data_IF_939072298970
#
_entry.id   IF_939072298970
#
_cell.length_a   1.000
_cell.length_b   1.000
_cell.length_c   1.000
_cell.angle_alpha   90.00
_cell.angle_beta   90.00
_cell.angle_gamma   90.00
#
_symmetry.space_group_name_H-M   'P 1'
#
loop_
_entity.id
_entity.type
_entity.pdbx_description
1 polymer ?
#
# COMPACT_ATOMS: atom_id res chain seq x y z
N UNK A 1 11.58 -21.87 -1.44
CA UNK A 1 11.46 -20.27 -0.54
C UNK A 1 11.46 -19.80 -2.05
N UNK A 2 9.77 -18.97 -1.69
CA UNK A 2 9.34 -18.04 -2.53
C UNK A 2 10.53 -16.94 -3.18
N UNK A 3 10.85 -16.67 -3.90
CA UNK A 3 11.34 -15.71 -4.52
C UNK A 3 11.19 -13.97 -4.40
N UNK A 4 9.78 -13.89 -3.90
CA UNK A 4 9.64 -12.77 -3.72
C UNK A 4 9.30 -12.36 -2.44
N UNK A 5 9.64 -11.81 -1.64
CA UNK A 5 8.96 -10.91 -0.42
C UNK A 5 7.84 -10.01 -0.40
N UNK A 6 7.00 -9.26 0.70
CA UNK A 6 5.87 -8.44 0.78
C UNK A 6 6.61 -7.14 0.56
N UNK A 7 7.65 -6.74 0.35
CA UNK A 7 8.25 -5.15 0.56
C UNK A 7 8.49 -5.13 -0.62
N UNK A 8 8.48 -3.40 -0.80
CA UNK A 8 8.29 -2.91 -2.17
C UNK A 8 9.44 -3.44 -3.09
N UNK A 9 8.89 -3.68 -4.29
CA UNK A 9 9.95 -4.08 -5.61
C UNK A 9 10.11 -5.62 -4.91
N UNK A 10 9.69 -6.26 -4.67
CA UNK A 10 9.11 -7.90 -4.41
C UNK A 10 10.25 -8.01 -3.15
N UNK A 11 11.20 -7.07 -2.58
CA UNK A 11 12.29 -7.25 -1.94
C UNK A 11 13.64 -7.40 -3.01
N UNK A 12 13.13 -7.24 -3.81
CA UNK A 12 14.56 -7.67 -5.06
C UNK A 12 15.53 -6.49 -5.32
N UNK A 13 14.88 -4.93 -4.70
CA UNK A 13 15.53 -4.45 -5.31
C UNK A 13 16.63 -3.84 -4.09
N UNK A 14 17.34 -2.75 -4.08
CA UNK A 14 17.69 -1.66 -3.08
C UNK A 14 17.29 -0.64 -2.85
N UNK A 15 16.52 -0.49 -1.83
CA UNK A 15 16.12 0.88 -1.33
C UNK A 15 15.32 1.32 -1.69
N UNK A 16 14.00 0.10 -1.89
CA UNK A 16 12.88 0.37 -2.57
C UNK A 16 11.98 -0.04 -1.04
N UNK A 17 12.21 0.09 -0.03
CA UNK A 17 11.09 -0.73 0.71
C UNK A 17 11.29 0.99 2.35
N UNK A 18 10.35 1.30 2.51
CA UNK A 18 9.97 2.64 3.66
C UNK A 18 9.66 2.25 4.82
N UNK A 19 9.48 2.91 5.53
CA UNK A 19 8.30 2.69 6.97
C UNK A 19 6.97 3.07 6.29
N UNK A 20 6.64 3.93 5.53
CA UNK A 20 5.00 4.42 4.47
C UNK A 20 4.17 2.72 4.49
N UNK A 21 5.17 1.85 3.98
CA UNK A 21 4.05 0.72 3.41
C UNK A 21 4.01 -0.11 5.16
N UNK A 22 4.66 -0.38 5.77
CA UNK A 22 4.42 -0.92 7.19
C UNK A 22 3.48 0.06 8.00
N UNK A 23 3.41 1.20 7.99
CA UNK A 23 2.25 2.10 7.93
C UNK A 23 0.86 1.87 7.72
N UNK A 24 1.18 1.56 6.25
CA UNK A 24 -0.08 1.09 5.91
C UNK A 24 -0.40 -0.22 5.75
N UNK A 25 -0.01 -0.86 5.61
CA UNK A 25 -0.16 -2.23 6.47
C UNK A 25 -0.71 -2.50 7.68
N UNK A 26 0.32 -2.09 9.28
CA UNK A 26 -0.59 -1.71 10.11
C UNK A 26 -1.79 -0.95 10.31
N UNK A 27 -1.79 0.02 9.63
CA UNK A 27 -3.34 1.00 9.76
C UNK A 27 -4.62 -0.11 9.32
N UNK A 28 -4.19 -0.25 7.81
CA UNK A 28 -5.27 -1.42 7.21
C UNK A 28 -5.56 -3.35 8.45
N UNK A 29 -4.64 -3.54 8.70
CA UNK A 29 -4.97 -4.58 9.40
C UNK A 29 -5.58 -4.19 10.92
N UNK A 30 -5.41 -3.13 11.29
CA UNK A 30 -6.41 -2.83 12.55
C UNK A 30 -7.58 -2.08 12.05
N UNK A 31 -7.71 -1.71 10.82
CA UNK A 31 -9.28 -0.90 10.32
C UNK A 31 -10.33 -2.49 9.70
N UNK A 32 -9.37 -3.83 9.75
CA UNK A 32 -10.22 -4.68 9.38
C UNK A 32 -10.48 -5.68 10.44
N UNK A 33 -10.16 -5.23 12.01
CA UNK A 33 -10.24 -6.12 13.13
C UNK A 33 -11.75 -6.25 12.84
N UNK A 34 -12.49 -7.39 13.44
CA UNK A 34 -14.01 -7.16 13.16
C UNK A 34 -15.05 -6.78 12.29
N UNK A 35 -14.33 -6.51 10.77
CA UNK A 35 -14.95 -6.81 9.78
C UNK A 35 -15.69 -8.18 9.66
N UNK A 36 -17.10 -8.19 9.00
CA UNK A 36 -17.52 -9.31 8.79
C UNK A 36 -16.75 -9.82 7.19
N UNK A 37 -16.81 -11.16 6.69
CA UNK A 37 -16.22 -11.68 5.96
C UNK A 37 -16.61 -11.77 5.18
N UNK A 38 -18.12 -11.39 4.96
CA UNK A 38 -18.52 -11.24 3.67
C UNK A 38 -18.02 -9.97 3.07
N UNK A 39 -18.05 -8.53 4.18
CA UNK A 39 -17.67 -7.18 4.17
C UNK A 39 -15.98 -7.48 2.95
N UNK A 40 -15.24 -8.14 4.30
CA UNK A 40 -13.69 -8.53 3.52
C UNK A 40 -13.34 -9.26 1.77
N UNK A 41 -14.61 -9.83 1.86
CA UNK A 41 -14.70 -10.52 0.38
C UNK A 41 -15.06 -9.22 -0.67
N UNK A 42 -16.12 -8.78 -0.37
CA UNK A 42 -16.30 -7.46 -1.06
C UNK A 42 -15.13 -6.73 -1.42
N UNK A 43 -14.24 -6.04 -0.10
CA UNK A 43 -13.50 -5.45 -0.79
C UNK A 43 -12.50 -6.02 -1.01
N UNK A 44 -11.97 -6.93 -0.93
CA UNK A 44 -10.78 -7.73 -1.71
C UNK A 44 -10.79 -8.36 -3.40
N UNK A 45 -12.29 -8.33 -3.39
CA UNK A 45 -12.64 -8.96 -5.08
C UNK A 45 -12.48 -7.27 -5.58
N UNK A 46 -13.03 -6.47 -5.22
CA UNK A 46 -12.52 -4.80 -5.72
C UNK A 46 -11.38 -4.67 -5.60
N UNK A 47 -10.28 -4.72 -5.26
CA UNK A 47 -8.88 -4.87 -4.97
C UNK A 47 -8.19 -5.64 -5.90
N UNK A 48 -8.32 -6.43 -6.22
CA UNK A 48 -8.25 -7.85 -7.20
C UNK A 48 -8.28 -7.28 -8.45
N UNK A 49 -9.61 -6.77 -9.25
CA UNK A 49 -10.30 -6.52 -10.25
C UNK A 49 -9.08 -4.93 -10.90
N UNK A 50 -8.98 -4.11 -9.50
CA UNK A 50 -8.37 -2.88 -10.19
C UNK A 50 -6.73 -3.36 -10.04
N UNK A 51 -6.30 -4.41 -9.71
CA UNK A 51 -4.63 -4.18 -10.26
C UNK A 51 -4.46 -5.69 -11.04
N UNK A 52 -5.67 -6.84 -10.78
CA UNK A 52 -5.04 -8.13 -11.94
C UNK A 52 -4.34 -8.09 -13.23
N UNK A 53 -5.16 -7.30 -14.31
CA UNK A 53 -4.78 -6.63 -15.27
C UNK A 53 -3.53 -6.53 -15.43
N UNK A 54 -3.02 -5.15 -14.63
CA UNK A 54 -1.82 -4.43 -14.41
C UNK A 54 -0.76 -5.73 -14.28
N UNK A 55 -0.83 -6.40 -13.21
CA UNK A 55 -0.14 -6.94 -13.11
C UNK A 55 0.28 -8.25 -14.16
N UNK A 56 -0.72 -8.75 -14.84
CA UNK A 56 -0.72 -9.68 -15.83
C UNK A 56 -0.19 -8.97 -17.03
N UNK A 57 -0.58 -7.48 -17.03
CA UNK A 57 0.88 -7.01 -18.11
C UNK A 57 2.21 -6.86 -17.88
N UNK A 58 2.23 -6.52 -16.66
CA UNK A 58 3.47 -6.58 -16.16
C UNK A 58 4.08 -4.93 -15.99
N UNK A 59 2.74 -4.60 -16.28
CA UNK A 59 2.98 -2.70 -16.38
C UNK A 59 2.38 -1.91 -14.83
N UNK A 60 3.40 -2.76 -13.94
CA UNK A 60 3.48 -2.10 -12.47
C UNK A 60 4.54 -0.95 -12.65
N UNK A 61 4.08 0.15 -11.74
CA UNK A 61 4.77 1.18 -11.51
C UNK A 61 5.86 1.08 -10.85
N UNK A 62 7.19 1.61 -11.27
CA UNK A 62 8.57 1.67 -10.51
C UNK A 62 8.57 1.78 -9.02
N UNK A 63 7.99 2.34 -8.82
CA UNK A 63 8.07 3.66 -7.77
C UNK A 63 9.13 3.96 -7.75
N UNK A 64 9.96 4.55 -6.33
CA UNK A 64 10.71 5.21 -5.81
C UNK A 64 11.68 4.35 -4.76
N UNK A 65 12.69 4.57 -5.20
CA UNK A 65 13.83 5.00 -4.12
C UNK A 65 13.86 5.50 -2.16
N UNK A 66 13.78 4.95 -1.54
CA UNK A 66 13.60 5.71 -0.01
C UNK A 66 14.08 7.42 -0.33
N UNK A 67 15.29 7.21 -1.01
CA UNK A 67 15.81 8.84 -1.18
C UNK A 67 15.12 9.44 -1.63
N UNK A 68 14.43 8.68 -3.06
CA UNK A 68 13.52 9.79 -3.59
C UNK A 68 12.41 10.04 -3.02
N UNK A 69 11.62 9.63 -2.36
CA UNK A 69 10.34 9.40 -1.56
C UNK A 69 10.55 10.11 0.05
N UNK A 70 11.42 10.27 0.80
CA UNK A 70 11.53 10.80 1.74
C UNK A 70 13.13 12.30 1.67
N UNK A 71 12.33 12.90 2.71
CA UNK A 71 13.84 13.63 3.32
C UNK A 71 15.04 12.59 3.95
N UNK A 72 16.16 12.68 3.86
CA UNK A 72 16.98 11.89 4.50
C UNK A 72 17.34 12.30 5.62
N UNK A 73 17.00 13.98 5.92
CA UNK A 73 17.98 14.70 6.86
C UNK A 73 16.68 14.22 8.25
N UNK A 74 15.36 14.25 7.89
CA UNK A 74 14.78 14.36 9.15
C UNK A 74 14.14 13.05 9.32
N UNK A 75 14.17 12.05 7.82
CA UNK A 75 13.68 10.64 7.63
C UNK A 75 11.83 11.03 7.54
N UNK A 76 11.37 11.92 6.91
CA UNK A 76 9.77 12.28 6.79
C UNK A 76 9.71 11.85 4.84
N UNK A 77 8.75 11.20 5.23
CA UNK A 77 8.18 11.54 3.81
C UNK A 77 8.28 12.81 3.16
N UNK A 78 8.25 12.24 1.89
CA UNK A 78 7.91 13.45 0.61
C UNK A 78 6.05 14.44 0.31
N UNK A 79 6.08 14.90 0.44
CA UNK A 79 4.78 15.44 0.38
C UNK A 79 4.33 14.96 -0.88
N UNK A 80 4.76 14.53 -2.29
CA UNK A 80 4.09 13.66 -2.73
C UNK A 80 3.72 12.49 -2.25
N UNK A 81 4.37 11.60 -1.68
CA UNK A 81 4.14 10.28 -1.00
C UNK A 81 2.91 10.49 -0.03
N UNK A 82 2.62 11.50 0.75
CA UNK A 82 1.84 12.01 1.96
C UNK A 82 0.49 12.09 0.81
N UNK A 83 0.61 12.41 0.12
CA UNK A 83 -0.51 13.14 -0.71
C UNK A 83 -0.98 11.70 -1.76
N UNK A 84 -0.46 10.56 -2.26
CA UNK A 84 -0.24 9.32 -2.70
C UNK A 84 -0.92 8.71 -1.65
N UNK A 85 -0.57 8.69 -0.46
CA UNK A 85 -1.24 7.83 0.94
C UNK A 85 -2.58 8.12 1.14
N UNK A 86 -2.62 9.41 1.13
CA UNK A 86 -4.14 10.48 1.43
C UNK A 86 -5.46 9.90 0.38
N UNK A 87 -4.31 9.85 -0.50
CA UNK A 87 -5.52 9.27 -2.04
C UNK A 87 -5.64 7.88 -1.85
N UNK A 88 -4.82 6.99 -1.56
CA UNK A 88 -5.45 5.65 -1.39
C UNK A 88 -5.70 5.32 -0.30
N UNK A 89 -5.83 6.13 0.91
CA UNK A 89 -6.31 5.65 2.12
C UNK A 89 -8.05 6.10 1.72
N UNK A 90 -8.16 7.19 0.73
CA UNK A 90 -9.81 7.50 0.33
C UNK A 90 -10.31 6.47 -0.52
N UNK A 91 -9.48 5.89 -1.54
CA UNK A 91 -10.47 5.22 -2.48
C UNK A 91 -10.49 3.61 -1.54
N UNK A 92 -9.90 3.17 -0.21
CA UNK A 92 -10.00 2.00 0.31
C UNK A 92 -11.45 2.65 1.06
N UNK A 93 -11.56 3.61 1.84
CA UNK A 93 -12.57 4.20 2.47
C UNK A 93 -13.94 4.50 1.77
N UNK A 94 -13.88 4.84 0.08
CA UNK A 94 -14.81 4.83 -0.78
C UNK A 94 -15.43 2.98 -1.47
N UNK A 95 -14.32 2.27 -0.70
CA UNK A 95 -15.01 0.73 -0.96
C UNK A 95 -15.47 0.06 0.26
N UNK A 96 -15.21 0.56 1.42
CA UNK A 96 -15.86 0.02 2.66
C UNK A 96 -15.29 0.25 3.59
N UNK A 97 -13.91 0.18 3.37
CA UNK A 97 -12.86 0.12 4.85
C UNK A 97 -13.15 1.36 6.20
N UNK A 98 -13.01 1.43 6.93
CA UNK A 98 -13.51 2.21 7.89
C UNK A 98 -11.91 1.93 9.08
N UNK A 99 -11.09 3.09 8.88
CA UNK A 99 -9.92 3.85 9.40
C UNK A 99 -10.20 4.10 11.11
N UNK A 100 -9.52 3.36 11.68
CA UNK A 100 -9.61 3.19 13.24
C UNK A 100 -8.84 4.91 14.20
N UNK A 101 -8.05 5.24 13.31
CA UNK A 101 -7.19 6.26 13.28
C UNK A 101 -6.81 7.17 12.23
N UNK A 102 -7.00 8.30 12.39
CA UNK A 102 -6.93 9.89 11.35
C UNK A 102 -5.58 10.46 11.67
#
# INVERSE_FOLDING_TARGET
SHPFSGGGRQGAQIDYVTGMESRFTGEVAYATIGLKIEDANNIMETLVKKYEENIERKEIPIGKKFQECYDIKTVEPTKEYLELYKKVRKNLEDIGLKWKFG
#
